data_IF_239666881911
#
_entry.id   IF_239666881911
#
_cell.length_a   1.000
_cell.length_b   1.000
_cell.length_c   1.000
_cell.angle_alpha   90.00
_cell.angle_beta   90.00
_cell.angle_gamma   90.00
#
_symmetry.space_group_name_H-M   'P 1'
#
loop_
_entity.id
_entity.type
_entity.pdbx_description
1 polymer ?
#
# COMPACT_ATOMS: atom_id res chain seq x y z
N UNK A 1 -1.60 -3.51 26.82
CA UNK A 1 -1.31 -5.09 26.72
C UNK A 1 -1.22 -5.28 25.32
N UNK A 2 -0.41 -5.95 24.80
CA UNK A 2 -0.73 -6.65 23.40
C UNK A 2 -1.26 -7.86 23.82
N UNK A 3 -2.32 -8.78 23.07
CA UNK A 3 -2.34 -9.55 22.52
C UNK A 3 -1.51 -10.55 22.53
N UNK A 4 -1.53 -12.23 23.18
CA UNK A 4 -0.67 -13.25 22.65
C UNK A 4 -0.47 -13.44 21.53
N UNK A 5 0.93 -12.85 21.53
CA UNK A 5 1.19 -13.38 19.70
C UNK A 5 2.08 -14.18 19.66
N UNK A 6 1.40 -15.22 18.88
CA UNK A 6 2.27 -16.47 18.37
C UNK A 6 3.10 -15.87 17.09
N UNK A 7 4.88 -16.63 17.84
CA UNK A 7 5.70 -16.44 16.54
C UNK A 7 5.98 -17.89 15.89
N UNK A 8 5.34 -17.88 14.20
CA UNK A 8 5.88 -19.49 13.53
C UNK A 8 7.39 -18.98 13.14
N UNK A 9 8.16 -19.45 13.20
CA UNK A 9 9.50 -19.52 12.28
C UNK A 9 10.06 -20.29 11.52
N UNK A 10 11.10 -20.32 10.87
CA UNK A 10 11.60 -21.01 9.92
C UNK A 10 12.62 -21.92 11.12
N UNK A 11 12.59 -23.41 11.11
CA UNK A 11 13.68 -24.58 11.98
C UNK A 11 14.76 -24.41 10.75
N UNK A 12 15.65 -25.28 11.12
CA UNK A 12 17.02 -25.55 10.54
C UNK A 12 16.93 -26.52 9.81
N UNK A 13 15.33 -27.85 9.61
CA UNK A 13 15.20 -28.71 8.77
C UNK A 13 14.04 -28.09 7.75
N UNK A 14 13.66 -29.29 7.44
CA UNK A 14 12.13 -28.85 6.90
C UNK A 14 11.03 -27.85 7.68
N UNK A 15 11.59 -28.23 9.31
CA UNK A 15 10.22 -28.34 9.90
C UNK A 15 9.72 -26.25 10.46
N UNK A 16 9.00 -26.23 10.60
CA UNK A 16 8.37 -24.70 11.76
C UNK A 16 8.78 -24.79 13.11
N UNK A 17 8.77 -23.64 13.82
CA UNK A 17 8.92 -23.73 15.25
C UNK A 17 8.23 -22.92 15.87
N UNK A 18 7.10 -22.98 16.98
CA UNK A 18 6.17 -22.45 16.90
C UNK A 18 6.19 -22.35 18.54
N UNK A 19 6.88 -20.05 18.39
CA UNK A 19 7.02 -19.28 19.46
C UNK A 19 5.68 -18.95 20.22
N UNK A 20 5.52 -18.79 21.30
CA UNK A 20 4.69 -18.02 22.25
C UNK A 20 5.21 -16.95 23.01
N UNK A 21 4.85 -15.82 22.32
CA UNK A 21 5.21 -14.09 22.81
C UNK A 21 4.79 -13.75 24.29
N UNK A 22 5.89 -13.75 25.19
CA UNK A 22 5.65 -13.08 26.76
C UNK A 22 5.12 -11.66 26.55
N UNK A 23 5.05 -11.08 27.92
CA UNK A 23 4.59 -9.56 27.86
C UNK A 23 5.46 -9.14 28.14
N UNK A 24 6.82 -9.94 28.24
CA UNK A 24 7.94 -9.53 28.73
C UNK A 24 8.98 -9.11 27.35
N UNK A 25 8.25 -9.23 26.97
CA UNK A 25 8.99 -9.34 25.00
C UNK A 25 9.60 -10.48 24.35
N UNK A 26 9.89 -11.60 25.51
CA UNK A 26 10.70 -12.72 25.11
C UNK A 26 9.64 -13.67 24.76
N UNK A 27 10.26 -14.89 23.44
CA UNK A 27 9.38 -15.73 23.09
C UNK A 27 9.51 -16.84 23.72
N UNK A 28 8.93 -17.75 23.74
CA UNK A 28 8.64 -19.36 24.80
C UNK A 28 8.48 -19.91 24.10
N UNK A 29 9.57 -21.01 23.54
CA UNK A 29 8.86 -22.37 22.49
C UNK A 29 7.99 -22.81 22.89
N UNK A 30 7.41 -23.59 21.87
CA UNK A 30 5.87 -24.41 22.01
C UNK A 30 5.96 -25.26 21.50
N UNK A 31 6.98 -25.91 20.04
CA UNK A 31 7.00 -27.28 19.60
C UNK A 31 7.26 -27.17 18.42
N UNK A 32 6.97 -27.95 17.64
CA UNK A 32 8.15 -28.20 16.20
C UNK A 32 6.20 -28.11 15.00
N UNK A 33 6.09 -27.48 13.72
CA UNK A 33 4.99 -27.63 12.79
C UNK A 33 5.89 -27.86 11.92
N UNK A 34 4.78 -28.53 11.46
CA UNK A 34 4.91 -29.54 9.50
C UNK A 34 4.44 -27.70 8.85
N UNK A 35 4.04 -27.08 8.84
CA UNK A 35 3.82 -25.68 7.64
C UNK A 35 2.90 -24.32 8.89
N UNK A 36 3.09 -23.35 8.65
CA UNK A 36 2.57 -22.63 8.96
C UNK A 36 0.90 -22.51 9.38
N UNK A 37 0.12 -23.05 8.48
CA UNK A 37 -0.88 -23.16 8.04
C UNK A 37 -1.42 -24.54 9.14
N UNK A 38 -0.68 -25.00 9.47
CA UNK A 38 -1.02 -26.67 10.06
C UNK A 38 -0.50 -26.30 11.56
N UNK A 39 -0.17 -25.16 12.34
CA UNK A 39 0.41 -25.13 13.82
C UNK A 39 -0.42 -24.81 14.20
N UNK A 40 -0.41 -25.36 15.72
CA UNK A 40 -1.84 -25.59 16.95
C UNK A 40 -1.25 -23.77 17.26
N UNK A 41 -1.85 -23.80 17.27
CA UNK A 41 -2.16 -21.93 17.48
C UNK A 41 -3.58 -21.45 18.98
N UNK A 42 -3.07 -21.42 20.37
CA UNK A 42 -4.19 -21.23 21.28
C UNK A 42 -4.42 -19.55 20.79
N UNK A 43 -5.48 -18.97 20.34
CA UNK A 43 -5.71 -17.80 20.56
C UNK A 43 -4.53 -16.76 20.44
N UNK A 44 -5.24 -15.49 19.65
CA UNK A 44 -4.71 -14.68 19.34
C UNK A 44 -4.11 -13.77 17.92
N UNK A 45 -3.08 -13.26 17.83
CA UNK A 45 -2.55 -12.81 16.32
C UNK A 45 -1.46 -13.90 16.10
N UNK A 46 -0.84 -14.04 15.34
CA UNK A 46 0.07 -14.41 14.43
C UNK A 46 0.74 -13.63 13.64
N UNK A 47 2.29 -13.73 13.49
CA UNK A 47 3.22 -13.20 13.35
C UNK A 47 4.16 -14.65 12.49
N UNK A 48 4.75 -14.71 11.34
CA UNK A 48 5.56 -15.50 10.65
C UNK A 48 6.99 -14.92 10.40
N UNK A 49 7.73 -15.51 10.82
CA UNK A 49 9.39 -15.44 10.40
C UNK A 49 9.26 -15.77 9.24
N UNK A 50 9.12 -14.81 7.93
CA UNK A 50 10.01 -16.09 6.45
C UNK A 50 11.31 -16.43 6.31
N UNK A 51 11.29 -17.47 6.16
CA UNK A 51 13.01 -18.06 6.02
C UNK A 51 13.38 -17.25 4.55
N UNK A 52 14.89 -17.14 4.60
CA UNK A 52 15.44 -16.27 3.53
C UNK A 52 15.50 -16.72 2.38
N UNK A 53 14.84 -18.05 2.21
CA UNK A 53 14.59 -18.57 0.55
C UNK A 53 13.19 -17.78 0.38
N UNK A 54 12.50 -17.11 0.82
CA UNK A 54 11.04 -16.58 0.68
C UNK A 54 10.94 -14.79 0.80
N UNK A 55 12.44 -14.06 1.45
CA UNK A 55 12.52 -12.78 1.73
C UNK A 55 14.10 -12.90 1.51
N UNK A 56 14.50 -11.15 1.08
CA UNK A 56 15.38 -11.05 0.71
C UNK A 56 16.12 -9.22 1.66
N UNK A 57 16.17 -9.66 2.04
CA UNK A 57 17.28 -8.41 3.25
C UNK A 57 18.48 -7.67 2.37
N UNK A 58 18.18 -6.37 1.70
CA UNK A 58 19.64 -5.67 1.62
C UNK A 58 19.46 -4.04 1.97
N UNK A 59 20.46 -3.17 1.98
CA UNK A 59 20.69 -2.23 2.68
C UNK A 59 21.26 -1.07 1.11
N UNK A 60 21.11 -0.18 1.80
CA UNK A 60 21.71 1.18 0.47
C UNK A 60 21.69 2.79 1.22
N UNK A 61 22.59 3.53 1.11
CA UNK A 61 22.29 4.72 1.05
C UNK A 61 21.76 5.62 0.25
N UNK A 62 20.82 6.70 0.90
CA UNK A 62 20.19 7.54 -0.08
C UNK A 62 20.52 8.75 0.05
N UNK A 63 20.81 9.70 -0.65
CA UNK A 63 21.66 10.98 -0.54
C UNK A 63 20.35 12.02 -0.46
N UNK A 64 19.77 11.77 0.49
CA UNK A 64 18.39 12.51 0.84
C UNK A 64 17.78 11.82 2.56
N UNK A 65 17.12 13.06 3.40
CA UNK A 65 17.17 13.09 4.85
C UNK A 65 15.58 12.89 4.91
N UNK A 66 14.55 13.18 3.00
CA UNK A 66 13.22 13.49 3.47
C UNK A 66 12.66 11.93 3.03
N UNK A 67 12.05 11.71 4.22
CA UNK A 67 11.52 10.61 4.55
C UNK A 67 10.16 10.17 3.83
N UNK A 68 9.70 11.06 3.12
CA UNK A 68 8.16 10.87 1.96
C UNK A 68 8.89 9.87 0.93
N UNK A 69 10.19 10.80 0.54
CA UNK A 69 11.05 9.90 -0.83
C UNK A 69 11.42 8.33 -0.26
N UNK A 70 11.35 8.19 0.43
CA UNK A 70 12.16 6.68 1.60
C UNK A 70 11.54 5.55 0.41
N UNK A 71 10.32 5.25 0.77
CA UNK A 71 9.46 4.58 -0.01
C UNK A 71 9.52 4.31 -1.62
N UNK A 72 9.63 5.19 -2.12
CA UNK A 72 9.89 5.31 -4.04
C UNK A 72 11.33 5.22 -4.11
N UNK A 73 12.70 5.58 -3.61
CA UNK A 73 14.19 5.56 -3.42
C UNK A 73 13.85 3.39 -3.09
N UNK A 74 13.36 3.08 -2.14
CA UNK A 74 13.43 1.33 -2.17
C UNK A 74 12.92 1.08 -2.95
N UNK A 75 11.90 0.86 -3.42
CA UNK A 75 11.08 0.28 -4.73
C UNK A 75 11.48 0.49 -5.60
N UNK A 76 12.58 1.78 -6.49
CA UNK A 76 13.47 1.85 -7.05
C UNK A 76 15.04 1.04 -7.22
N UNK A 77 15.23 0.70 -5.80
CA UNK A 77 16.50 -0.38 -5.36
C UNK A 77 15.55 -1.60 -5.88
N UNK A 78 14.32 -2.12 -5.25
CA UNK A 78 13.88 -3.33 -5.50
C UNK A 78 13.78 -3.77 -6.90
N UNK A 79 13.03 -3.27 -7.80
CA UNK A 79 13.44 -3.09 -9.43
C UNK A 79 14.64 -2.88 -10.07
N UNK A 80 15.61 -2.62 -9.44
CA UNK A 80 17.11 -2.21 -10.12
C UNK A 80 18.02 -4.01 -9.60
N UNK A 81 17.43 -4.68 -8.75
CA UNK A 81 17.53 -5.97 -8.32
C UNK A 81 16.89 -7.02 -9.12
N UNK A 82 15.97 -6.47 -9.49
CA UNK A 82 15.07 -7.56 -10.24
C UNK A 82 14.23 -8.34 -9.34
N UNK A 83 14.03 -7.65 -8.07
CA UNK A 83 13.13 -8.44 -7.13
C UNK A 83 11.88 -7.81 -6.70
N UNK A 84 10.92 -7.20 -7.98
CA UNK A 84 9.94 -6.19 -8.00
C UNK A 84 8.91 -7.49 -9.06
N UNK A 85 7.73 -7.59 -8.31
CA UNK A 85 6.68 -8.09 -8.87
C UNK A 85 6.40 -7.47 -10.24
N UNK A 86 5.47 -7.55 -11.05
CA UNK A 86 4.82 -7.37 -12.35
C UNK A 86 4.41 -6.11 -12.03
N UNK A 87 3.79 -5.75 -10.83
CA UNK A 87 3.37 -4.32 -10.55
C UNK A 87 4.08 -3.92 -9.12
N UNK A 88 4.08 -2.47 -9.12
CA UNK A 88 4.29 -2.27 -7.93
C UNK A 88 3.53 -2.27 -6.42
N UNK A 89 2.11 -2.16 -7.26
CA UNK A 89 1.63 -3.01 -5.76
C UNK A 89 1.36 -4.60 -5.51
N UNK A 90 1.71 -5.58 -6.16
CA UNK A 90 2.00 -7.19 -5.75
C UNK A 90 3.03 -7.05 -5.19
N UNK A 91 4.29 -6.10 -5.31
CA UNK A 91 5.53 -5.99 -4.88
C UNK A 91 5.28 -5.86 -3.00
N UNK A 92 5.84 -6.92 -2.44
CA UNK A 92 5.14 -6.82 -0.75
C UNK A 92 6.80 -6.49 -0.56
N UNK A 93 7.36 -5.12 0.31
CA UNK A 93 8.13 -4.86 0.63
C UNK A 93 8.13 -4.08 1.99
N UNK A 94 9.14 -3.23 2.96
CA UNK A 94 9.21 -2.81 3.90
C UNK A 94 10.71 -1.98 3.68
N UNK A 95 10.28 -0.50 4.17
CA UNK A 95 11.77 -0.14 4.44
C UNK A 95 11.89 0.27 5.93
N UNK A 96 13.25 0.36 6.30
CA UNK A 96 13.89 0.52 7.40
C UNK A 96 14.78 1.54 7.32
N UNK A 97 14.51 2.61 8.21
CA UNK A 97 15.74 3.68 8.41
C UNK A 97 16.92 2.84 9.39
N UNK A 98 18.31 2.75 9.31
CA UNK A 98 19.32 2.53 10.39
C UNK A 98 19.89 3.71 10.83
N UNK A 99 20.35 4.91 9.89
CA UNK A 99 21.05 6.18 10.44
C UNK A 99 20.61 6.99 9.33
N UNK A 100 19.99 8.20 9.99
CA UNK A 100 20.05 9.84 9.25
C UNK A 100 21.34 10.88 9.81
N UNK A 101 22.15 10.86 8.84
CA UNK A 101 22.98 11.94 9.08
C UNK A 101 22.58 12.85 7.72
N UNK A 102 23.41 14.57 8.21
CA UNK A 102 23.13 15.10 6.84
C UNK A 102 23.35 15.51 5.57
N UNK A 103 22.34 14.85 4.62
CA UNK A 103 22.48 15.09 3.52
C UNK A 103 22.44 13.37 3.02
N UNK A 104 22.16 12.26 4.10
CA UNK A 104 21.98 11.23 3.78
C UNK A 104 21.67 10.27 4.65
N UNK A 105 20.91 8.84 3.87
CA UNK A 105 20.21 8.10 5.41
C UNK A 105 20.25 6.32 4.64
N UNK A 106 21.03 5.73 5.65
CA UNK A 106 20.77 4.27 5.36
C UNK A 106 19.59 3.48 5.68
N UNK A 107 19.40 2.79 4.77
CA UNK A 107 18.25 2.52 4.93
C UNK A 107 18.45 1.04 4.33
N UNK A 108 17.27 -0.08 4.60
CA UNK A 108 17.26 -1.33 4.38
C UNK A 108 15.81 -1.71 3.97
N UNK A 109 15.84 -2.68 2.94
CA UNK A 109 14.47 -3.29 2.65
C UNK A 109 14.45 -4.70 2.64
N UNK A 110 12.98 -5.24 3.09
CA UNK A 110 12.99 -6.14 3.39
C UNK A 110 11.73 -6.71 2.19
N UNK A 111 11.86 -7.30 1.51
CA UNK A 111 11.34 -7.48 0.02
C UNK A 111 10.83 -9.27 -0.14
N UNK A 112 9.44 -9.46 0.01
CA UNK A 112 9.09 -11.08 -0.07
C UNK A 112 9.66 -11.69 -1.59
N UNK A 113 9.69 -12.62 -1.62
CA UNK A 113 10.26 -12.98 -2.81
C UNK A 113 9.00 -14.07 -3.28
N UNK A 114 8.64 -14.67 -4.63
CA UNK A 114 7.57 -15.29 -4.97
C UNK A 114 7.28 -16.84 -3.80
N UNK A 115 8.29 -17.15 -3.56
CA UNK A 115 8.07 -18.60 -2.57
C UNK A 115 7.63 -17.99 -1.40
N UNK A 116 7.97 -16.89 -1.10
CA UNK A 116 7.50 -16.32 0.56
C UNK A 116 5.42 -15.80 -0.02
N UNK A 117 5.38 -15.40 -1.32
CA UNK A 117 4.12 -15.27 -1.32
C UNK A 117 3.32 -16.11 -1.51
N UNK A 118 3.98 -17.19 -2.21
CA UNK A 118 3.51 -18.62 -1.86
C UNK A 118 2.87 -19.59 -0.82
N UNK A 119 3.28 -18.83 0.52
CA UNK A 119 2.88 -19.19 1.50
C UNK A 119 1.65 -19.44 1.93
N UNK A 120 1.46 -20.89 2.20
CA UNK A 120 0.21 -20.83 3.48
C UNK A 120 -0.23 -20.17 4.67
N UNK A 121 -0.50 -19.68 4.66
CA UNK A 121 -0.68 -18.46 6.12
C UNK A 121 -2.21 -19.21 6.90
N UNK A 122 -2.44 -18.77 7.68
CA UNK A 122 -2.71 -18.94 8.97
C UNK A 122 -4.23 -17.92 8.88
N UNK A 123 -5.19 -17.94 9.03
CA UNK A 123 -6.40 -17.22 8.83
C UNK A 123 -5.99 -15.70 9.84
N UNK A 124 -5.15 -16.46 10.82
CA UNK A 124 -4.99 -15.30 12.14
C UNK A 124 -3.82 -14.59 11.47
N UNK A 125 -3.59 -14.89 10.93
CA UNK A 125 -1.99 -13.66 10.40
C UNK A 125 -1.81 -12.38 10.44
N UNK A 126 -1.18 -11.57 10.76
CA UNK A 126 -1.47 -10.30 10.86
C UNK A 126 -0.23 -9.68 10.64
N UNK A 127 1.23 -10.53 10.16
CA UNK A 127 2.09 -9.79 9.59
C UNK A 127 3.25 -10.69 9.37
N UNK A 128 3.78 -10.62 8.26
CA UNK A 128 5.24 -11.20 8.23
C UNK A 128 6.45 -10.13 8.39
N UNK A 129 7.97 -11.09 8.40
CA UNK A 129 8.96 -10.36 8.40
C UNK A 129 10.00 -11.51 8.37
N UNK A 130 11.43 -11.02 7.68
CA UNK A 130 12.49 -12.04 7.87
C UNK A 130 12.71 -12.52 9.23
N UNK A 131 12.64 -13.72 9.09
CA UNK A 131 12.68 -14.66 10.43
C UNK A 131 13.85 -14.32 11.29
N UNK A 132 14.69 -13.76 10.76
CA UNK A 132 16.14 -13.33 11.19
C UNK A 132 15.80 -11.93 12.08
N UNK A 133 15.15 -10.94 11.38
CA UNK A 133 14.84 -9.77 12.19
C UNK A 133 14.22 -10.11 13.89
N UNK A 134 13.60 -10.98 14.15
CA UNK A 134 13.09 -11.61 15.25
C UNK A 134 14.17 -11.85 16.60
N UNK A 135 15.71 -12.10 16.03
CA UNK A 135 16.99 -12.32 16.94
C UNK A 135 17.84 -11.01 16.52
N UNK A 136 18.32 -10.62 17.90
CA UNK A 136 19.33 -9.45 18.00
C UNK A 136 20.54 -9.67 16.98
N UNK A 137 20.96 -9.25 16.20
CA UNK A 137 22.56 -9.51 15.49
C UNK A 137 23.24 -9.10 16.50
N UNK A 138 24.46 -9.40 16.20
CA UNK A 138 26.12 -9.46 16.82
C UNK A 138 26.41 -8.10 15.58
N UNK A 139 27.14 -6.99 16.91
CA UNK A 139 27.95 -5.88 16.24
C UNK A 139 29.14 -6.46 15.57
N UNK A 140 29.48 -6.10 14.26
CA UNK A 140 30.58 -6.11 13.86
C UNK A 140 30.86 -7.52 13.18
N UNK A 141 30.03 -8.65 13.16
CA UNK A 141 29.96 -9.97 13.19
C UNK A 141 29.16 -10.23 11.93
N UNK A 142 29.10 -11.52 11.40
CA UNK A 142 27.83 -12.25 10.26
C UNK A 142 27.62 -13.21 11.40
N UNK A 143 26.53 -13.34 10.57
CA UNK A 143 25.70 -14.64 11.32
C UNK A 143 25.25 -15.78 10.07
N UNK A 144 25.61 -16.28 10.28
CA UNK A 144 25.72 -17.64 9.65
C UNK A 144 24.75 -18.65 10.15
N UNK A 145 23.38 -19.38 9.35
CA UNK A 145 22.52 -20.15 9.94
C UNK A 145 21.51 -21.15 9.33
N UNK A 146 21.24 -22.36 9.77
CA UNK A 146 20.63 -22.92 8.85
C UNK A 146 19.30 -22.78 8.94
N UNK A 147 18.39 -22.70 8.04
CA UNK A 147 17.27 -22.40 7.77
C UNK A 147 16.30 -23.63 6.67
N UNK A 148 16.07 -24.26 7.01
CA UNK A 148 14.99 -25.31 6.60
C UNK A 148 15.29 -25.83 5.38
N UNK A 149 16.93 -26.29 5.38
CA UNK A 149 17.97 -26.69 5.01
C UNK A 149 18.69 -26.32 4.51
N UNK A 150 18.95 -25.07 4.04
CA UNK A 150 19.80 -23.59 3.66
C UNK A 150 20.63 -22.87 4.46
N UNK A 151 21.77 -22.83 3.89
CA UNK A 151 22.52 -21.52 4.76
C UNK A 151 21.68 -20.29 4.54
N UNK A 152 21.57 -19.59 5.39
CA UNK A 152 21.22 -17.71 5.42
C UNK A 152 22.44 -17.43 6.07
N UNK A 153 23.41 -16.09 5.70
CA UNK A 153 23.90 -15.44 5.80
C UNK A 153 23.23 -13.92 6.20
N UNK A 154 23.67 -13.57 7.45
CA UNK A 154 22.90 -11.78 7.70
C UNK A 154 23.60 -11.72 8.26
N UNK A 155 23.99 -9.76 8.27
CA UNK A 155 24.49 -8.95 8.94
C UNK A 155 23.40 -7.98 9.64
N UNK A 156 24.30 -7.53 10.78
CA UNK A 156 23.36 -6.14 11.60
C UNK A 156 24.28 -4.91 11.93
N UNK A 157 23.50 -4.03 11.57
CA UNK A 157 23.80 -2.85 12.40
C UNK A 157 23.50 -2.51 13.40
N UNK A 158 23.79 -2.43 14.82
CA UNK A 158 22.95 -2.00 16.16
C UNK A 158 22.15 -3.26 16.51
N UNK A 159 22.56 -4.23 16.34
CA UNK A 159 21.90 -5.19 16.57
C UNK A 159 20.16 -5.34 15.38
N UNK A 160 20.11 -4.62 14.36
CA UNK A 160 19.49 -4.42 13.30
C UNK A 160 19.53 -5.21 12.02
N UNK A 161 18.73 -6.04 11.34
CA UNK A 161 19.03 -6.28 10.26
C UNK A 161 19.23 -5.58 9.12
N UNK A 162 20.14 -5.08 8.34
CA UNK A 162 20.65 -4.96 7.21
C UNK A 162 20.98 -5.42 6.04
N UNK A 163 21.78 -7.00 5.78
CA UNK A 163 21.37 -7.71 5.22
C UNK A 163 21.04 -9.45 5.02
N UNK A 164 20.16 -10.09 4.43
CA UNK A 164 20.22 -11.47 4.51
C UNK A 164 19.99 -11.82 2.93
N UNK A 165 20.56 -13.23 2.75
CA UNK A 165 20.87 -14.15 1.57
C UNK A 165 20.95 -15.31 2.21
N UNK A 166 20.25 -15.92 1.04
CA UNK A 166 21.00 -17.31 0.82
C UNK A 166 22.44 -17.48 0.46
N UNK A 167 23.35 -18.04 1.00
CA UNK A 167 24.38 -18.37 0.15
C UNK A 167 24.77 -20.13 -0.25
N UNK A 168 24.28 -20.87 -0.11
CA UNK A 168 23.90 -22.32 -0.12
C UNK A 168 22.49 -22.86 -0.04
N UNK A 169 22.72 -23.24 -1.55
CA UNK A 169 21.39 -24.84 -1.47
C UNK A 169 21.14 -26.13 -0.42
N UNK A 170 22.42 -26.18 0.02
CA UNK A 170 22.90 -27.55 0.89
C UNK A 170 22.91 -26.96 1.88
N UNK A 171 22.41 -27.55 3.32
CA UNK A 171 22.48 -26.52 4.54
C UNK A 171 24.08 -26.72 4.97
N UNK A 172 24.86 -27.38 4.17
CA UNK A 172 26.20 -28.06 4.77
C UNK A 172 27.16 -26.77 4.37
N UNK A 173 28.48 -26.39 5.45
CA UNK A 173 29.46 -25.16 5.15
C UNK A 173 30.34 -25.84 3.88
N UNK A 174 30.25 -26.04 2.62
CA UNK A 174 30.62 -25.93 1.48
C UNK A 174 31.42 -24.69 1.33
N UNK A 175 32.26 -24.92 0.40
CA UNK A 175 33.64 -24.17 -0.11
C UNK A 175 33.16 -22.48 -0.46
N UNK A 176 31.65 -23.18 -1.35
CA UNK A 176 30.78 -22.16 -1.81
C UNK A 176 30.57 -21.06 -1.08
N UNK A 177 30.04 -20.99 0.63
CA UNK A 177 29.63 -20.72 1.85
C UNK A 177 30.61 -19.70 2.18
N UNK A 178 32.17 -20.08 2.13
CA UNK A 178 33.44 -19.37 2.46
C UNK A 178 33.91 -18.43 1.59
N UNK A 179 33.68 -18.75 0.24
CA UNK A 179 33.73 -17.18 -0.58
C UNK A 179 32.25 -16.55 -0.29
N UNK A 180 31.43 -16.99 -0.46
CA UNK A 180 30.19 -15.81 -0.29
C UNK A 180 30.37 -15.25 1.03
N UNK A 181 30.90 -16.07 1.88
CA UNK A 181 31.16 -15.07 3.25
C UNK A 181 32.08 -14.05 2.74
N UNK A 182 33.21 -14.00 2.42
CA UNK A 182 34.17 -13.47 1.93
C UNK A 182 33.70 -11.88 1.25
N UNK A 183 32.71 -12.80 0.49
CA UNK A 183 32.41 -11.34 -0.96
C UNK A 183 31.85 -10.88 -0.17
N UNK A 184 30.89 -11.05 0.74
CA UNK A 184 29.70 -10.08 0.83
C UNK A 184 30.27 -9.69 2.29
N UNK A 185 31.02 -9.91 3.05
CA UNK A 185 32.13 -9.42 4.19
C UNK A 185 32.64 -7.92 3.59
N UNK A 186 33.40 -8.41 2.40
CA UNK A 186 34.02 -6.51 1.53
C UNK A 186 33.01 -6.06 1.01
N UNK A 187 31.89 -6.60 0.46
CA UNK A 187 30.72 -5.71 -0.08
C UNK A 187 30.25 -4.88 0.74
N UNK A 188 29.86 -5.29 1.98
CA UNK A 188 29.45 -4.41 3.39
C UNK A 188 30.19 -3.60 3.92
N UNK A 189 31.43 -3.31 3.60
CA UNK A 189 32.56 -2.99 3.88
C UNK A 189 33.02 -1.75 2.57
N UNK A 190 32.65 -2.02 1.48
CA UNK A 190 32.38 -1.33 0.62
C UNK A 190 31.70 -0.20 0.55
N UNK A 191 30.17 -0.35 1.22
CA UNK A 191 28.90 0.22 0.71
C UNK A 191 29.38 1.12 2.21
N UNK A 192 30.04 0.62 3.15
CA UNK A 192 30.03 1.91 4.65
C UNK A 192 29.26 1.64 5.11
N UNK A 193 28.54 0.09 5.42
CA UNK A 193 27.57 -0.29 6.04
C UNK A 193 28.16 -1.25 7.72
N UNK A 194 29.58 -1.43 7.14
CA UNK A 194 30.05 -2.15 8.47
C UNK A 194 31.54 -1.28 8.12
N UNK A 195 31.64 -0.71 9.34
CA UNK A 195 33.54 -0.68 9.58
C UNK A 195 34.50 -1.42 9.48
N UNK A 196 34.18 -2.83 9.90
CA UNK A 196 34.91 -4.05 10.02
C UNK A 196 34.19 -5.19 10.08
N UNK A 197 34.67 -6.18 9.65
CA UNK A 197 33.85 -7.58 10.04
C UNK A 197 34.52 -8.19 10.66
N UNK A 198 34.61 -8.56 12.34
CA UNK A 198 35.32 -8.93 12.99
C UNK A 198 35.54 -10.70 13.24
N UNK A 199 34.78 -10.98 12.77
CA UNK A 199 34.11 -12.61 12.11
C UNK A 199 32.65 -13.04 11.75
N UNK A 200 32.76 -14.44 12.09
CA UNK A 200 31.14 -14.61 12.05
C UNK A 200 30.66 -15.89 12.87
N UNK A 201 29.73 -15.51 13.53
CA UNK A 201 28.61 -16.22 14.80
C UNK A 201 28.01 -17.60 13.49
N UNK A 202 28.27 -18.85 14.24
CA UNK A 202 27.60 -19.53 13.41
C UNK A 202 26.48 -19.84 14.26
N UNK A 203 25.07 -19.90 14.34
CA UNK A 203 23.78 -20.35 14.75
C UNK A 203 23.41 -21.41 14.37
N UNK A 204 23.58 -22.65 15.10
CA UNK A 204 23.43 -24.12 15.36
C UNK A 204 24.30 -24.85 15.05
N UNK A 205 24.29 -26.10 15.31
CA UNK A 205 25.23 -27.31 15.15
C UNK A 205 26.07 -27.80 13.88
N UNK A 206 27.33 -27.35 13.57
CA UNK A 206 27.75 -27.72 12.55
C UNK A 206 28.83 -28.59 13.32
N UNK A 207 29.28 -30.24 12.72
CA UNK A 207 30.53 -30.19 12.42
C UNK A 207 32.31 -29.26 12.37
N UNK A 208 32.81 -29.86 13.59
CA UNK A 208 34.22 -29.19 13.68
C UNK A 208 35.05 -28.97 12.80
N UNK A 209 35.59 -30.00 11.54
CA UNK A 209 36.32 -29.85 10.68
C UNK A 209 35.10 -29.04 9.83
N UNK A 210 34.10 -29.13 9.21
CA UNK A 210 33.97 -27.89 8.13
C UNK A 210 34.17 -26.10 9.13
N UNK A 211 33.62 -26.35 10.64
CA UNK A 211 33.73 -24.93 10.93
C UNK A 211 34.94 -24.63 10.46
N UNK A 212 36.18 -25.31 10.81
CA UNK A 212 37.31 -25.02 10.64
C UNK A 212 37.60 -24.50 9.16
N UNK A 213 37.26 -25.44 8.24
CA UNK A 213 37.45 -25.30 7.01
C UNK A 213 36.56 -24.00 6.22
N UNK A 214 35.66 -23.24 7.03
CA UNK A 214 34.99 -22.18 6.78
C UNK A 214 35.71 -21.07 7.09
N UNK A 215 36.42 -21.19 8.32
CA UNK A 215 37.30 -19.82 8.92
C UNK A 215 38.84 -20.16 7.96
N UNK A 216 38.82 -20.79 7.93
CA UNK A 216 40.21 -20.75 6.76
C UNK A 216 39.81 -20.24 5.36
N UNK A 217 38.34 -20.70 5.16
CA UNK A 217 38.03 -20.07 3.76
C UNK A 217 37.93 -18.65 3.54
N UNK A 218 37.35 -18.15 4.74
CA UNK A 218 36.34 -16.70 4.99
C UNK A 218 37.51 -15.56 5.17
N UNK A 219 38.47 -16.51 5.67
CA UNK A 219 39.64 -15.82 6.67
C UNK A 219 39.44 -14.52 7.55
N UNK A 220 38.33 -15.33 8.18
CA UNK A 220 37.43 -14.74 9.27
C UNK A 220 37.34 -15.49 10.52
N UNK A 221 37.45 -15.04 11.91
CA UNK A 221 37.23 -15.96 13.10
C UNK A 221 35.63 -16.47 13.22
N UNK A 222 35.57 -17.74 13.08
CA UNK A 222 34.27 -18.30 13.57
C UNK A 222 33.84 -18.87 14.80
N UNK A 223 32.92 -18.48 15.41
CA UNK A 223 32.93 -18.93 16.61
C UNK A 223 30.87 -19.71 16.30
N UNK A 224 31.07 -20.66 16.96
CA UNK A 224 29.78 -21.51 17.32
C UNK A 224 28.86 -21.02 18.35
N UNK A 225 27.64 -20.45 18.04
CA UNK A 225 26.94 -20.28 19.20
C UNK A 225 25.22 -20.83 18.94
N UNK A 226 24.91 -20.99 20.26
CA UNK A 226 23.28 -21.23 20.18
C UNK A 226 22.40 -20.04 19.23
N UNK A 227 21.19 -20.48 18.81
CA UNK A 227 20.75 -19.55 17.88
C UNK A 227 19.83 -19.10 19.19
N UNK A 228 20.06 -17.49 19.30
CA UNK A 228 19.03 -16.82 20.20
C UNK A 228 17.83 -17.02 20.48
N UNK A 229 17.30 -16.93 21.71
CA UNK A 229 15.24 -16.87 21.70
C UNK A 229 14.87 -15.79 20.63
N UNK A 230 14.12 -15.77 19.79
CA UNK A 230 13.53 -15.14 19.06
C UNK A 230 12.03 -13.75 19.92
N UNK A 231 12.36 -12.29 19.69
CA UNK A 231 12.29 -11.45 20.08
C UNK A 231 11.51 -10.46 19.04
N UNK A 232 9.86 -10.01 19.66
CA UNK A 232 9.17 -9.79 18.62
C UNK A 232 8.79 -8.35 19.45
N UNK A 233 9.94 -6.70 18.75
CA UNK A 233 9.34 -5.66 19.38
C UNK A 233 7.96 -5.24 18.63
N UNK A 234 7.64 -4.19 19.53
CA UNK A 234 6.40 -3.51 19.17
C UNK A 234 6.53 -2.55 17.42
N UNK A 235 7.42 -2.14 17.26
CA UNK A 235 7.95 -1.91 15.75
C UNK A 235 7.93 -2.74 14.71
N UNK A 236 8.55 -3.85 15.09
CA UNK A 236 8.26 -4.94 14.01
C UNK A 236 6.86 -5.33 13.98
N UNK A 237 6.50 -5.32 14.99
CA UNK A 237 4.65 -6.24 14.85
C UNK A 237 3.88 -4.91 14.03
N UNK A 238 3.95 -3.81 14.05
CA UNK A 238 3.62 -2.48 12.85
C UNK A 238 4.14 -2.98 11.70
N UNK A 239 5.50 -2.74 11.60
CA UNK A 239 6.06 -3.11 10.13
C UNK A 239 5.65 -4.56 9.60
N UNK A 240 5.67 -5.23 10.27
CA UNK A 240 5.31 -6.47 9.66
C UNK A 240 4.10 -6.81 8.85
N UNK A 241 2.98 -6.28 9.04
CA UNK A 241 1.89 -6.09 8.36
C UNK A 241 1.93 -5.33 7.41
N UNK A 242 2.94 -4.94 6.45
CA UNK A 242 3.42 -3.69 4.98
C UNK A 242 3.92 -5.30 4.12
N UNK A 243 4.24 -6.65 4.96
CA UNK A 243 4.83 -7.35 3.58
C UNK A 243 3.59 -8.42 4.08
N UNK A 244 2.65 -8.60 4.48
CA UNK A 244 1.47 -9.13 3.69
C UNK A 244 0.88 -8.91 2.46
N UNK A 245 0.53 -9.92 1.56
CA UNK A 245 0.00 -9.66 0.17
C UNK A 245 -1.04 -9.17 0.41
N UNK A 246 -1.23 -8.80 -0.80
CA UNK A 246 -2.13 -8.20 -0.98
C UNK A 246 -3.51 -7.86 -0.76
N UNK A 247 -3.70 -9.59 -1.04
CA UNK A 247 -5.00 -10.00 -0.90
C UNK A 247 -5.27 -10.21 0.64
N UNK A 248 -4.46 -10.55 1.21
CA UNK A 248 -4.76 -10.87 3.25
C UNK A 248 -4.78 -9.49 3.14
N UNK A 249 -4.39 -8.36 3.21
CA UNK A 249 -4.04 -7.01 3.62
C UNK A 249 -5.90 -6.41 3.18
N UNK A 250 -6.64 -6.52 1.80
CA UNK A 250 -7.29 -6.05 1.40
C UNK A 250 -8.75 -6.87 2.47
N UNK A 251 -8.28 -8.25 2.35
CA UNK A 251 -9.60 -9.03 3.30
C UNK A 251 -9.45 -8.72 4.89
N UNK A 252 -8.41 -8.33 5.00
CA UNK A 252 -8.28 -7.54 6.58
C UNK A 252 -8.88 -6.20 6.82
N UNK A 253 -8.71 -5.23 5.76
CA UNK A 253 -9.44 -4.10 5.56
C UNK A 253 -10.93 -4.67 5.21
N UNK A 254 -11.38 -5.39 4.37
CA UNK A 254 -12.85 -5.56 4.04
C UNK A 254 -13.07 -6.05 5.14
N UNK A 255 -12.97 -6.98 6.43
CA UNK A 255 -13.22 -7.53 7.24
C UNK A 255 -13.29 -6.49 8.73
N UNK A 256 -12.39 -5.36 8.70
CA UNK A 256 -12.59 -3.81 9.88
C UNK A 256 -13.42 -3.19 8.94
N UNK A 257 -13.62 -2.73 7.74
CA UNK A 257 -14.74 -2.28 7.14
C UNK A 257 -17.00 -2.24 7.34
N UNK A 258 -16.98 -3.96 7.55
CA UNK A 258 -18.17 -4.36 7.42
C UNK A 258 -18.42 -4.07 8.55
N UNK A 259 -18.40 -4.15 9.92
CA UNK A 259 -19.09 -3.49 11.11
C UNK A 259 -19.41 -1.97 11.07
N UNK A 260 -18.06 -0.88 10.37
CA UNK A 260 -18.48 0.13 9.81
C UNK A 260 -19.59 0.18 8.51
N UNK A 261 -19.71 -0.54 7.65
CA UNK A 261 -20.88 -0.96 6.80
C UNK A 261 -22.31 -0.92 7.57
N UNK A 262 -22.47 -1.72 8.25
CA UNK A 262 -23.22 -2.15 9.00
C UNK A 262 -23.68 -1.25 10.06
N UNK A 263 -22.82 -0.42 10.73
CA UNK A 263 -23.43 1.05 11.38
C UNK A 263 -23.54 1.81 10.65
N UNK A 264 -22.91 2.03 9.66
CA UNK A 264 -23.80 2.68 8.55
C UNK A 264 -24.74 2.99 7.56
N UNK A 265 -25.68 1.39 7.71
CA UNK A 265 -26.68 1.01 7.12
C UNK A 265 -27.47 1.27 8.51
N UNK A 266 -27.02 0.57 9.33
CA UNK A 266 -28.07 0.82 10.89
C UNK A 266 -28.63 2.66 10.92
N UNK A 267 -27.52 3.01 10.91
CA UNK A 267 -27.30 4.92 11.03
C UNK A 267 -28.42 5.59 10.06
N UNK A 268 -28.03 5.08 8.75
CA UNK A 268 -28.96 5.17 7.56
C UNK A 268 -30.48 4.89 7.54
N UNK A 269 -30.57 3.71 8.21
CA UNK A 269 -32.06 2.85 8.38
C UNK A 269 -32.85 3.37 9.99
N UNK A 270 -31.75 3.99 10.90
CA UNK A 270 -32.66 4.54 12.17
C UNK A 270 -32.87 5.80 11.45
N UNK A 271 -32.23 6.89 10.93
CA UNK A 271 -32.85 8.24 10.35
C UNK A 271 -33.46 8.08 9.59
N UNK A 272 -33.35 7.25 8.12
CA UNK A 272 -34.69 7.25 7.36
C UNK A 272 -36.18 6.77 8.02
N UNK A 273 -35.51 5.74 8.96
CA UNK A 273 -37.05 5.54 9.71
C UNK A 273 -37.57 6.71 10.89
N UNK A 274 -36.60 7.71 11.17
CA UNK A 274 -36.74 8.72 12.13
C UNK A 274 -37.64 9.73 11.11
N UNK A 275 -37.09 10.23 10.13
CA UNK A 275 -37.36 11.17 8.90
C UNK A 275 -38.84 10.62 8.42
N UNK A 276 -38.98 9.20 8.05
CA UNK A 276 -40.38 8.35 7.63
C UNK A 276 -41.61 8.60 8.98
N UNK A 277 -40.71 8.23 9.90
CA UNK A 277 -42.13 8.53 11.24
C UNK A 277 -42.10 10.02 11.48
N UNK A 278 -41.30 10.61 10.96
CA UNK A 278 -42.06 12.53 11.53
C UNK A 278 -42.64 12.15 9.93
N UNK A 279 -42.50 11.96 8.79
CA UNK A 279 -43.06 12.59 7.72
C UNK A 279 -44.42 11.99 7.91
N UNK A 280 -44.41 10.64 8.29
CA UNK A 280 -45.63 9.93 8.87
C UNK A 280 -46.67 10.78 10.26
N UNK A 281 -45.63 11.63 10.86
CA UNK A 281 -46.69 12.18 12.28
C UNK A 281 -46.72 13.36 11.60
N UNK A 282 -46.15 14.28 10.61
CA UNK A 282 -46.77 15.44 10.06
C UNK A 282 -48.23 14.92 8.91
N UNK A 283 -47.73 13.54 8.42
CA UNK A 283 -49.15 13.87 7.63
C UNK A 283 -50.30 13.37 8.57
N UNK A 284 -50.48 12.80 10.08
CA UNK A 284 -51.52 12.24 10.27
C UNK A 284 -51.87 13.70 10.75
N UNK A 285 -50.68 14.51 11.62
CA UNK A 285 -51.39 16.04 12.14
C UNK A 285 -51.65 16.87 11.13
N UNK A 286 -51.55 16.82 9.62
CA UNK A 286 -52.29 17.89 8.57
C UNK A 286 -53.49 16.91 7.92
N UNK A 287 -53.47 15.40 8.13
CA UNK A 287 -54.85 14.75 8.16
C UNK A 287 -56.15 15.24 8.99
N UNK A 288 -55.26 15.52 10.09
CA UNK A 288 -55.97 16.06 11.56
C UNK A 288 -56.27 17.53 11.36
N UNK A 289 -55.55 18.44 10.75
CA UNK A 289 -55.76 19.48 10.43
C UNK A 289 -56.78 19.83 9.14
N UNK A 290 -56.46 19.32 8.23
CA UNK A 290 -57.09 19.00 7.01
C UNK A 290 -59.29 18.54 7.77
N UNK A 291 -59.28 17.51 8.52
CA UNK A 291 -60.24 17.39 9.16
C UNK A 291 -60.76 18.21 9.90
N UNK A 292 -59.94 18.93 10.52
CA UNK A 292 -60.60 20.37 11.48
C UNK A 292 -61.15 21.39 10.15
N UNK A 293 -59.99 21.74 9.48
CA UNK A 293 -60.48 22.46 8.22
C UNK A 293 -61.57 22.41 7.48
N UNK A 294 -61.68 21.02 7.20
CA UNK A 294 -63.03 20.31 6.44
C UNK A 294 -64.51 20.29 7.61
N UNK A 295 -63.78 20.55 8.35
CA UNK A 295 -65.19 20.43 9.74
C UNK A 295 -65.51 22.31 9.74
N UNK A 296 -64.61 23.17 9.60
CA UNK A 296 -64.68 24.62 9.82
C UNK A 296 -65.15 24.76 8.70
N UNK A 297 -64.82 24.18 7.25
CA UNK A 297 -65.17 24.85 6.15
C UNK A 297 -66.69 24.26 5.58
N UNK A 298 -67.13 23.31 6.23
CA UNK A 298 -68.19 22.73 6.13
C UNK A 298 -69.69 23.66 7.60
N UNK A 299 -69.17 24.05 7.82
CA UNK A 299 -69.50 24.83 9.07
C UNK A 299 -69.76 26.03 8.32
N UNK A 300 -68.28 26.74 7.49
CA UNK A 300 -68.49 28.17 6.77
C UNK A 300 -68.59 27.86 5.27
N UNK A 301 -68.90 26.84 4.58
CA UNK A 301 -69.38 26.28 3.39
C UNK A 301 -71.29 27.11 3.34
N UNK A 302 -71.62 27.11 4.08
CA UNK A 302 -72.78 27.93 4.32
C UNK A 302 -72.62 29.19 3.85
N UNK A 303 -71.68 29.84 3.70
CA UNK A 303 -71.65 31.07 3.22
C UNK A 303 -70.49 31.60 2.49
N UNK A 304 -69.62 30.39 1.41
CA UNK A 304 -68.86 31.45 0.70
C UNK A 304 -68.82 30.03 -0.53
N UNK A 305 -68.95 30.33 -2.29
CA UNK A 305 -69.01 29.00 -2.95
C UNK A 305 -67.55 29.97 -4.34
N UNK A 306 -66.77 30.30 -3.32
CA UNK A 306 -65.64 31.06 -4.67
C UNK A 306 -64.20 30.58 -4.02
N UNK A 307 -63.87 29.46 -3.35
CA UNK A 307 -62.80 29.02 -3.09
C UNK A 307 -62.27 28.11 -3.76
N UNK A 308 -62.55 27.15 -4.63
CA UNK A 308 -61.73 26.10 -5.34
C UNK A 308 -61.31 26.63 -6.15
N UNK A 309 -61.54 27.38 -7.13
CA UNK A 309 -60.83 27.71 -8.56
C UNK A 309 -58.71 28.00 -8.31
N UNK A 310 -58.69 28.31 -6.66
CA UNK A 310 -57.38 29.27 -7.08
C UNK A 310 -56.46 28.09 -6.59
N UNK A 311 -56.47 26.94 -5.78
CA UNK A 311 -55.70 25.83 -5.07
C UNK A 311 -55.49 24.37 -6.45
N UNK A 312 -56.15 24.81 -7.37
CA UNK A 312 -55.49 23.96 -8.86
C UNK A 312 -54.06 24.26 -9.60
N UNK A 313 -54.54 25.46 -9.48
CA UNK A 313 -53.62 26.97 -10.06
C UNK A 313 -51.89 26.62 -9.48
N UNK A 314 -52.01 26.52 -8.15
CA UNK A 314 -50.93 26.39 -7.46
C UNK A 314 -50.10 25.22 -7.82
N UNK A 315 -51.00 23.68 -7.46
CA UNK A 315 -50.18 22.65 -8.14
C UNK A 315 -49.59 22.46 -9.04
N UNK A 316 -50.16 23.46 -10.09
CA UNK A 316 -49.66 22.85 -11.45
C UNK A 316 -48.42 23.87 -11.88
N UNK A 317 -48.44 24.99 -11.04
CA UNK A 317 -46.70 26.25 -11.22
C UNK A 317 -45.77 24.88 -9.96
N UNK A 318 -46.08 24.25 -9.00
CA UNK A 318 -45.12 23.84 -8.62
C UNK A 318 -44.14 22.38 -8.97
N UNK A 319 -45.34 22.10 -10.30
CA UNK A 319 -45.05 20.30 -10.93
C UNK A 319 -44.34 21.06 -12.32
N UNK A 320 -44.82 22.49 -12.78
CA UNK A 320 -43.84 22.60 -14.02
C UNK A 320 -42.72 23.46 -13.51
N UNK A 321 -42.39 24.04 -11.97
CA UNK A 321 -40.96 24.06 -11.54
C UNK A 321 -39.77 23.08 -11.31
N UNK A 322 -40.26 22.34 -10.68
CA UNK A 322 -39.53 21.00 -10.78
C UNK A 322 -38.93 20.50 -11.79
N UNK A 323 -39.77 20.46 -13.20
CA UNK A 323 -39.33 19.51 -14.31
C UNK A 323 -38.46 20.45 -15.32
N UNK A 324 -37.95 21.96 -15.03
CA UNK A 324 -36.95 22.64 -15.20
C UNK A 324 -35.82 23.02 -14.59
N UNK A 325 -35.77 22.59 -13.59
CA UNK A 325 -34.51 22.71 -12.85
C UNK A 325 -33.21 22.07 -13.46
N UNK A 326 -33.18 20.80 -14.32
CA UNK A 326 -32.02 20.09 -14.78
C UNK A 326 -31.73 20.63 -16.25
N UNK A 327 -32.48 21.95 -16.77
CA UNK A 327 -31.95 22.26 -17.97
C UNK A 327 -31.68 23.46 -17.89
N UNK A 328 -31.05 24.13 -16.97
CA UNK A 328 -30.12 25.51 -16.17
C UNK A 328 -29.01 25.41 -15.95
N UNK A 329 -27.72 24.54 -16.48
CA UNK A 329 -26.50 24.04 -16.11
C UNK A 329 -26.06 24.15 -17.55
N UNK A 330 -26.22 24.81 -18.29
CA UNK A 330 -25.39 24.60 -19.88
C UNK A 330 -23.91 24.92 -19.82
N UNK A 331 -23.34 24.90 -18.81
CA UNK A 331 -21.69 24.64 -18.82
C UNK A 331 -21.07 23.33 -18.79
N UNK A 332 -21.92 22.19 -18.77
CA UNK A 332 -21.03 20.90 -18.47
C UNK A 332 -21.47 19.87 -19.54
N UNK A 333 -22.22 20.38 -20.50
CA UNK A 333 -22.12 19.41 -21.80
C UNK A 333 -20.71 19.33 -22.94
N UNK A 334 -20.60 17.85 -23.02
CA UNK A 334 -19.50 18.04 -23.72
C UNK A 334 -19.13 18.47 -25.00
N UNK A 335 -19.94 19.14 -25.86
CA UNK A 335 -20.13 19.53 -26.98
C UNK A 335 -19.73 20.99 -26.55
N UNK A 336 -20.16 21.83 -25.50
CA UNK A 336 -19.99 23.28 -25.16
C UNK A 336 -18.47 23.32 -25.50
N UNK A 337 -17.76 22.06 -24.38
CA UNK A 337 -16.55 21.63 -23.92
C UNK A 337 -15.56 21.64 -25.45
N UNK A 338 -16.06 21.01 -26.17
CA UNK A 338 -15.34 20.47 -27.68
C UNK A 338 -15.35 21.68 -28.44
N UNK A 339 -16.56 22.64 -28.54
CA UNK A 339 -16.36 23.75 -29.14
C UNK A 339 -15.50 25.03 -28.63
N UNK A 340 -15.45 25.12 -27.35
CA UNK A 340 -14.46 25.81 -26.74
C UNK A 340 -13.74 25.34 -27.03
N UNK A 341 -12.79 24.11 -27.13
CA UNK A 341 -11.85 23.28 -27.51
C UNK A 341 -11.32 23.72 -28.84
N UNK A 342 -12.21 23.95 -29.60
CA UNK A 342 -12.38 24.16 -31.84
C UNK A 342 -11.74 24.86 -31.39
N UNK A 343 -12.33 26.22 -31.16
CA UNK A 343 -11.72 27.66 -30.81
C UNK A 343 -9.96 27.88 -30.79
N UNK A 344 -10.01 27.34 -29.70
CA UNK A 344 -8.64 27.24 -29.61
C UNK A 344 -7.59 26.94 -30.65
N UNK A 345 -8.15 25.61 -31.36
CA UNK A 345 -7.34 25.16 -32.39
C UNK A 345 -7.20 25.94 -33.42
N UNK A 346 -8.45 27.07 -33.51
CA UNK A 346 -8.28 27.45 -34.72
C UNK A 346 -7.18 28.61 -35.36
N UNK A 347 -6.04 29.01 -34.28
CA UNK A 347 -4.65 30.18 -34.56
C UNK A 347 -3.83 29.13 -34.48
N UNK A 348 -4.34 27.50 -34.28
CA UNK A 348 -2.93 26.92 -34.35
C UNK A 348 -3.12 25.34 -35.46
N UNK A 349 -1.63 24.80 -35.81
CA UNK A 349 -1.34 23.85 -36.97
C UNK A 349 -2.04 22.89 -36.08
N UNK A 350 -2.70 22.69 -35.27
CA UNK A 350 -2.38 21.09 -34.26
C UNK A 350 -3.67 20.84 -34.92
N UNK A 351 -3.60 19.41 -34.87
CA UNK A 351 -4.63 18.35 -35.34
C UNK A 351 -5.11 17.71 -34.19
N UNK A 352 -6.69 17.57 -33.27
CA UNK A 352 -7.19 16.71 -32.71
C UNK A 352 -7.06 15.43 -32.99
N UNK A 353 -6.87 14.50 -32.31
CA UNK A 353 -7.07 12.99 -32.64
C UNK A 353 -7.83 12.56 -31.86
N UNK A 354 -8.06 12.91 -30.66
CA UNK A 354 -9.19 12.20 -29.67
C UNK A 354 -9.40 13.64 -28.92
N UNK A 355 -10.89 13.65 -28.21
CA UNK A 355 -11.54 14.37 -27.26
C UNK A 355 -12.11 13.16 -26.29
N UNK A 356 -12.17 13.12 -25.07
CA UNK A 356 -12.77 12.50 -24.18
C UNK A 356 -13.46 13.57 -23.24
N UNK A 357 -14.34 13.29 -22.68
CA UNK A 357 -14.99 14.26 -21.66
C UNK A 357 -15.66 12.95 -20.95
N UNK A 358 -15.27 12.82 -19.74
CA UNK A 358 -15.72 12.25 -18.17
C UNK A 358 -16.25 13.15 -17.33
N UNK A 359 -16.98 12.92 -16.47
CA UNK A 359 -17.18 13.76 -15.15
C UNK A 359 -16.09 14.28 -14.27
N UNK A 360 -15.19 13.66 -14.44
CA UNK A 360 -14.21 13.67 -13.79
C UNK A 360 -12.77 14.35 -14.02
N UNK A 361 -12.50 14.21 -15.82
CA UNK A 361 -11.31 14.05 -16.33
C UNK A 361 -12.10 14.70 -18.28
N UNK A 362 -11.23 15.62 -18.51
CA UNK A 362 -11.41 15.83 -20.13
C UNK A 362 -10.11 15.57 -20.38
N UNK A 363 -10.13 14.69 -21.37
CA UNK A 363 -8.75 14.44 -21.88
C UNK A 363 -8.73 14.64 -23.21
N UNK A 364 -7.87 15.67 -24.32
CA UNK A 364 -7.68 15.80 -24.83
C UNK A 364 -5.96 15.49 -25.86
N UNK A 365 -6.20 14.80 -27.20
CA UNK A 365 -4.89 14.47 -27.36
C UNK A 365 -4.60 14.80 -28.93
N UNK A 366 -3.52 15.11 -29.74
CA UNK A 366 -3.39 15.40 -31.09
C UNK A 366 -1.82 15.66 -31.41
N UNK A 367 -1.76 15.99 -32.47
CA UNK A 367 -0.25 16.31 -33.23
C UNK A 367 -0.38 17.89 -33.75
N UNK A 368 0.93 18.41 -33.64
CA UNK A 368 1.22 19.78 -33.48
C UNK A 368 2.74 19.45 -35.12
N UNK A 369 3.03 20.71 -35.36
CA UNK A 369 4.04 20.89 -36.32
C UNK A 369 5.35 20.77 -35.70
N UNK A 370 5.18 21.60 -34.32
CA UNK A 370 6.31 21.81 -33.61
C UNK A 370 5.71 21.99 -31.82
N UNK A 371 6.56 21.55 -30.85
CA UNK A 371 6.39 21.82 -29.42
C UNK A 371 5.99 23.21 -28.97
N UNK A 372 6.15 24.02 -29.64
CA UNK A 372 5.90 25.53 -29.56
C UNK A 372 4.40 25.45 -29.95
N UNK A 373 3.75 24.85 -30.93
CA UNK A 373 2.58 24.93 -31.11
C UNK A 373 1.64 24.59 -30.49
N UNK A 374 2.05 22.93 -29.77
CA UNK A 374 1.90 22.37 -28.62
C UNK A 374 1.54 23.17 -27.21
N UNK A 375 2.29 24.02 -26.66
CA UNK A 375 2.38 24.65 -25.82
C UNK A 375 1.36 25.86 -26.04
N UNK A 376 1.38 26.48 -27.16
CA UNK A 376 0.44 27.93 -27.61
C UNK A 376 -1.10 27.64 -27.60
N UNK A 377 -1.35 26.27 -27.56
CA UNK A 377 -2.43 25.52 -27.71
C UNK A 377 -3.11 25.06 -26.05
N UNK A 378 -2.00 24.63 -25.65
CA UNK A 378 -2.17 24.20 -24.38
C UNK A 378 -2.55 25.54 -23.13
N UNK A 379 -1.52 26.87 -23.65
CA UNK A 379 -2.26 28.18 -22.39
C UNK A 379 -3.21 28.87 -23.40
N UNK A 380 -3.54 28.63 -24.34
CA UNK A 380 -4.90 29.43 -24.78
C UNK A 380 -6.17 28.23 -24.50
N UNK A 381 -5.97 26.61 -24.22
CA UNK A 381 -6.78 26.11 -23.56
C UNK A 381 -7.37 26.69 -21.93
N UNK A 382 -5.99 26.83 -21.46
CA UNK A 382 -5.66 27.15 -19.86
C UNK A 382 -6.90 28.55 -19.69
N UNK A 383 -6.72 29.78 -20.76
CA UNK A 383 -6.63 31.46 -20.75
C UNK A 383 -8.52 31.31 -21.07
N UNK A 384 -9.02 29.95 -21.78
CA UNK A 384 -10.45 29.98 -22.61
C UNK A 384 -11.46 30.62 -21.42
N UNK A 385 -11.95 31.12 -20.59
CA UNK A 385 -13.36 30.82 -19.67
C UNK A 385 -14.28 30.46 -19.93
N UNK A 386 -14.55 29.46 -20.81
CA UNK A 386 -15.39 28.78 -20.57
C UNK A 386 -15.08 27.17 -20.39
N UNK A 387 -13.58 27.00 -20.44
CA UNK A 387 -12.81 25.58 -19.75
C UNK A 387 -12.20 26.36 -18.33
N UNK A 388 -12.45 26.96 -17.94
CA UNK A 388 -11.50 27.71 -16.51
C UNK A 388 -11.86 26.76 -15.34
N UNK A 389 -13.15 25.80 -14.98
CA UNK A 389 -13.71 25.21 -14.50
C UNK A 389 -12.55 24.04 -14.16
N UNK A 390 -11.45 23.88 -14.87
CA UNK A 390 -10.66 22.76 -14.91
C UNK A 390 -9.71 23.22 -15.37
N UNK A 391 -8.91 22.24 -14.06
CA UNK A 391 -7.60 21.99 -13.60
C UNK A 391 -6.82 21.85 -15.14
N UNK A 392 -5.87 22.43 -16.02
CA UNK A 392 -5.59 21.92 -17.31
C UNK A 392 -3.57 21.53 -16.98
N UNK A 393 -3.57 20.64 -17.41
CA UNK A 393 -2.05 19.87 -17.33
C UNK A 393 -1.55 19.24 -18.63
N UNK A 394 -0.60 18.89 -18.78
CA UNK A 394 0.43 18.68 -20.45
C UNK A 394 1.49 18.31 -20.16
N UNK A 395 1.16 16.49 -20.49
CA UNK A 395 2.64 16.30 -20.96
C UNK A 395 3.38 16.55 -21.50
N UNK A 396 5.00 16.18 -21.10
CA UNK A 396 5.96 17.05 -22.49
C UNK A 396 5.71 16.56 -23.69
N UNK A 397 5.53 17.25 -24.65
CA UNK A 397 5.16 16.75 -25.97
C UNK A 397 5.99 15.73 -26.42
N UNK A 398 5.97 14.65 -27.21
CA UNK A 398 6.93 14.02 -27.82
C UNK A 398 7.47 13.81 -29.31
N UNK A 399 8.61 14.96 -29.56
CA UNK A 399 8.72 14.83 -31.04
C UNK A 399 9.00 13.87 -31.84
N UNK A 400 8.21 13.47 -32.76
CA UNK A 400 8.51 12.33 -34.01
C UNK A 400 9.44 12.45 -35.08
N UNK A 401 10.79 11.99 -34.82
CA UNK A 401 11.16 11.84 -36.75
C UNK A 401 11.18 12.47 -37.43
N UNK A 402 9.77 12.73 -37.87
CA UNK A 402 9.13 13.57 -38.63
C UNK A 402 9.11 15.43 -38.47
N UNK A 403 9.49 15.55 -37.46
CA UNK A 403 10.03 16.78 -36.89
C UNK A 403 8.00 17.36 -36.21
N UNK A 404 7.02 16.40 -36.01
CA UNK A 404 5.88 16.55 -35.54
C UNK A 404 5.43 16.27 -34.16
N UNK A 405 5.18 17.16 -33.29
CA UNK A 405 4.93 16.92 -31.52
C UNK A 405 3.33 16.54 -31.42
N UNK A 406 3.55 15.42 -30.58
CA UNK A 406 2.41 14.54 -29.91
C UNK A 406 1.90 15.28 -28.88
N UNK A 407 0.89 15.56 -28.78
CA UNK A 407 0.81 15.89 -27.38
C UNK A 407 -0.69 15.40 -26.59
N UNK A 408 -0.63 15.59 -25.13
CA UNK A 408 -1.85 15.28 -24.51
C UNK A 408 -2.28 16.08 -23.15
N UNK A 409 -3.13 16.40 -22.80
CA UNK A 409 -3.28 18.02 -22.30
C UNK A 409 -4.49 17.28 -21.73
N UNK A 410 -4.42 17.10 -20.25
CA UNK A 410 -5.50 16.96 -19.26
C UNK A 410 -6.24 17.49 -18.28
N UNK A 411 -7.83 17.57 -18.33
CA UNK A 411 -8.14 18.92 -17.11
C UNK A 411 -9.21 18.27 -16.23
N UNK A 412 -9.10 18.11 -15.08
CA UNK A 412 -9.54 18.02 -14.30
C UNK A 412 -10.25 18.95 -13.19
N UNK A 413 -11.35 18.46 -12.62
CA UNK A 413 -12.43 19.51 -11.71
C UNK A 413 -11.44 20.11 -11.18
N UNK A 414 -11.67 21.70 -10.87
CA UNK A 414 -10.94 22.48 -9.26
C UNK A 414 -11.73 22.17 -8.18
#
# INVERSE_FOLDING_TARGET
MLPSTALILPAAKTLWEVWKGTRSGTAEWRGPAESPARATLEGGSVVIGLPGRACRTFAFTVPTNDTTLFRQLAFAQVERRGLAASTPEDTSFICHVHDTRPGHSVLSVDVVLPEGAALSLPARTRGLLPAVRLFTLPVSRLVLMEEQGRLVLCAGIDGQLVHSQVISSAGGLDHHAGQELRVTSLALQQQGLMTEVTGVELWGDFPADEVAALARQAGLPVEMRPRPAPALRREQLRASAGLLPASIRNRARARRRRPLGWIAAAAVTLLGGAAAWQQHSQLVALEATVVRMENEINAAASQTGRAEGEQSRLRTAQAQWAALRPALEPRRYPLSQLNAVARCLGPTSAVLKRFESKPDIVAISGTARSAGEAYTLYNSIRTEPELGLLNWSMVQPNLSDNGTASFEITGKPR
#
